data_IF_042718605988
#
_entry.id   IF_042718605988
#
_cell.length_a   1.000
_cell.length_b   1.000
_cell.length_c   1.000
_cell.angle_alpha   90.00
_cell.angle_beta   90.00
_cell.angle_gamma   90.00
#
_symmetry.space_group_name_H-M   'P 1'
#
loop_
_entity.id
_entity.type
_entity.pdbx_description
1 polymer ?
#
# COMPACT_ATOMS: atom_id res chain seq x y z
N UNK A 1 -12.32 9.62 -0.48
CA UNK A 1 -13.12 8.98 0.57
C UNK A 1 -12.91 7.20 0.89
N UNK A 2 -12.57 6.93 1.56
CA UNK A 2 -12.56 5.48 1.96
C UNK A 2 -13.57 4.78 3.27
N UNK A 3 -13.57 3.24 2.61
CA UNK A 3 -14.71 2.73 3.94
C UNK A 3 -13.77 1.49 4.22
N UNK A 4 -13.94 0.88 5.07
CA UNK A 4 -14.27 -0.35 6.22
C UNK A 4 -14.86 -1.11 4.74
N UNK A 5 -14.88 -2.46 5.08
CA UNK A 5 -15.63 -3.72 3.95
C UNK A 5 -16.94 -4.33 4.59
N UNK A 6 -17.15 -3.65 5.89
CA UNK A 6 -18.84 -3.27 6.37
C UNK A 6 -18.99 -1.90 6.23
N UNK A 7 -18.37 -1.59 5.87
CA UNK A 7 -18.92 -0.13 5.72
C UNK A 7 -18.68 0.85 7.30
N UNK A 8 -18.78 0.14 8.34
CA UNK A 8 -18.64 1.11 9.54
C UNK A 8 -17.90 1.47 10.05
N UNK A 9 -16.68 1.92 9.39
CA UNK A 9 -15.34 2.84 9.23
C UNK A 9 -15.31 3.92 8.35
N UNK A 10 -15.70 4.78 8.58
CA UNK A 10 -15.75 5.64 6.97
C UNK A 10 -14.41 6.88 7.16
N UNK A 11 -13.66 7.40 6.59
CA UNK A 11 -12.79 7.97 6.27
C UNK A 11 -12.83 9.18 5.09
N UNK A 12 -13.16 10.75 5.54
CA UNK A 12 -13.51 11.35 4.30
C UNK A 12 -12.47 12.43 4.64
N UNK A 13 -11.18 13.09 3.04
CA UNK A 13 -10.47 13.98 3.34
C UNK A 13 -11.14 15.03 2.26
N UNK A 14 -11.03 16.32 2.94
CA UNK A 14 -11.49 17.23 2.74
C UNK A 14 -10.24 18.15 2.22
N UNK A 15 -10.14 18.76 1.19
CA UNK A 15 -9.05 20.28 0.67
C UNK A 15 -8.68 20.98 0.94
N UNK A 16 -7.58 21.42 2.14
CA UNK A 16 -7.68 22.39 3.03
C UNK A 16 -8.19 22.56 4.42
N UNK A 17 -8.91 21.05 4.71
CA UNK A 17 -9.51 21.20 6.25
C UNK A 17 -9.26 20.26 6.45
N UNK A 18 -10.02 19.64 7.52
CA UNK A 18 -9.70 18.56 8.33
C UNK A 18 -10.11 17.55 7.55
N UNK A 19 -9.38 15.96 8.10
CA UNK A 19 -9.72 14.63 7.43
C UNK A 19 -11.20 14.20 8.87
N UNK A 20 -12.14 14.03 8.32
CA UNK A 20 -13.47 13.11 9.23
C UNK A 20 -13.78 11.55 9.28
N UNK A 21 -13.57 11.53 10.00
CA UNK A 21 -13.77 9.90 10.53
C UNK A 21 -15.38 9.47 11.05
N UNK A 22 -15.57 8.44 10.43
CA UNK A 22 -17.49 8.16 11.54
C UNK A 22 -16.72 6.41 11.80
N UNK A 23 -17.44 5.73 12.65
CA UNK A 23 -17.46 4.63 13.06
C UNK A 23 -18.45 4.18 13.46
N UNK A 24 -19.51 4.53 12.70
CA UNK A 24 -20.78 4.38 13.00
C UNK A 24 -21.58 4.26 11.51
N UNK A 25 -21.14 3.88 10.63
CA UNK A 25 -22.00 3.32 9.14
C UNK A 25 -21.60 5.03 8.99
N UNK A 26 -21.37 5.49 8.99
CA UNK A 26 -22.04 7.67 8.83
C UNK A 26 -22.87 8.66 9.32
N UNK A 27 -23.49 7.58 10.12
CA UNK A 27 -24.92 8.22 10.89
C UNK A 27 -23.75 9.75 11.48
N UNK A 28 -22.69 9.58 12.36
CA UNK A 28 -21.92 10.53 13.00
C UNK A 28 -20.42 10.70 12.46
N UNK A 29 -20.32 12.10 12.23
CA UNK A 29 -18.66 12.15 11.36
C UNK A 29 -17.77 13.02 12.73
N UNK A 30 -16.62 12.69 13.35
CA UNK A 30 -15.51 13.40 14.08
C UNK A 30 -14.47 14.26 13.13
N UNK A 31 -14.29 15.37 13.27
CA UNK A 31 -12.58 15.82 12.99
C UNK A 31 -11.96 15.20 13.41
N UNK A 32 -10.90 14.96 12.92
CA UNK A 32 -9.76 13.84 13.13
C UNK A 32 -8.53 14.91 12.35
N UNK A 33 -7.23 14.94 13.04
CA UNK A 33 -5.93 15.69 12.01
C UNK A 33 -6.20 16.93 12.59
N UNK A 34 -4.77 17.62 11.71
CA UNK A 34 -4.49 18.74 12.04
C UNK A 34 -5.40 19.35 10.61
N UNK A 35 -5.64 20.67 9.97
CA UNK A 35 -6.16 21.27 8.98
C UNK A 35 -4.67 21.31 7.48
N UNK A 36 -5.00 19.92 6.50
CA UNK A 36 -3.65 20.36 6.08
C UNK A 36 -4.57 20.32 4.43
N UNK A 37 -3.74 20.08 3.27
CA UNK A 37 -4.31 19.86 1.91
C UNK A 37 -4.34 18.58 2.07
N UNK A 38 -5.52 17.48 2.06
CA UNK A 38 -5.66 16.47 2.41
C UNK A 38 -6.08 16.08 0.44
N UNK A 39 -5.68 14.85 0.21
CA UNK A 39 -5.84 14.40 -1.14
C UNK A 39 -6.39 12.76 -1.06
N UNK A 40 -5.92 11.85 -1.13
CA UNK A 40 -6.18 11.14 -0.56
C UNK A 40 -6.35 10.15 0.32
N UNK A 41 -7.05 9.04 0.62
CA UNK A 41 -7.49 8.24 1.59
C UNK A 41 -7.85 7.51 1.80
N UNK A 42 -7.25 5.85 1.91
CA UNK A 42 -7.30 4.18 2.04
C UNK A 42 -7.55 3.92 3.47
N UNK A 43 -8.17 2.36 3.78
CA UNK A 43 -8.95 1.92 4.41
C UNK A 43 -8.29 0.65 4.50
N UNK A 44 -7.87 0.06 5.36
CA UNK A 44 -7.91 -1.22 5.39
C UNK A 44 -9.18 -2.32 5.87
N UNK A 45 -9.28 -3.41 5.72
CA UNK A 45 -10.60 -3.66 5.30
C UNK A 45 -11.50 -4.59 6.63
N UNK A 46 -10.84 -4.22 7.45
CA UNK A 46 -11.68 -4.27 9.27
C UNK A 46 -11.65 -2.30 9.56
N UNK A 47 -11.36 -1.69 8.72
CA UNK A 47 -10.69 -0.27 9.22
C UNK A 47 -10.23 0.39 10.53
N UNK A 48 -9.19 -0.63 10.96
CA UNK A 48 -8.49 -0.24 12.15
C UNK A 48 -7.18 0.39 11.95
N UNK A 49 -6.94 0.66 10.15
CA UNK A 49 -5.83 1.00 10.00
C UNK A 49 -6.31 2.11 8.97
N UNK A 50 -6.07 3.23 8.56
CA UNK A 50 -6.22 4.12 7.66
C UNK A 50 -4.97 4.93 7.41
N UNK A 51 -5.29 5.36 6.35
CA UNK A 51 -3.77 6.24 5.34
C UNK A 51 -4.71 7.40 5.11
N UNK A 52 -3.57 8.68 5.32
CA UNK A 52 -4.05 10.16 4.12
C UNK A 52 -3.08 10.28 3.78
N UNK A 53 -3.11 10.63 2.54
CA UNK A 53 -2.10 11.67 1.48
C UNK A 53 -2.35 13.08 1.51
N UNK A 54 -1.08 13.87 1.44
CA UNK A 54 -0.93 15.46 1.78
C UNK A 54 -0.29 16.06 0.23
N UNK A 55 -1.33 16.97 -0.17
CA UNK A 55 -0.41 17.67 -1.26
C UNK A 55 0.50 18.33 -0.05
N UNK A 56 1.87 18.63 -0.94
CA UNK A 56 3.51 18.79 -0.59
C UNK A 56 3.61 18.98 1.13
N UNK A 57 3.12 17.23 1.20
CA UNK A 57 3.33 17.17 2.90
C UNK A 57 3.82 15.50 3.11
N UNK A 58 3.35 14.87 4.34
CA UNK A 58 3.63 13.99 4.28
C UNK A 58 2.04 12.92 4.26
N UNK A 59 2.82 11.56 4.17
CA UNK A 59 1.50 10.97 4.40
C UNK A 59 0.91 10.44 5.67
N UNK A 60 0.19 10.47 5.84
CA UNK A 60 -0.58 10.52 7.77
C UNK A 60 -1.23 8.87 7.77
N UNK A 61 -0.80 8.33 8.83
CA UNK A 61 -1.20 7.44 9.33
C UNK A 61 -2.17 6.96 10.50
N UNK A 62 -3.03 6.47 10.67
CA UNK A 62 -3.68 5.53 11.81
C UNK A 62 -4.06 3.89 12.32
N UNK A 63 -3.56 3.49 13.70
CA UNK A 63 -3.85 2.60 13.52
C UNK A 63 -5.04 1.84 14.92
N UNK A 64 -6.15 2.75 14.96
CA UNK A 64 -6.61 3.01 16.02
C UNK A 64 -8.18 3.57 15.83
N UNK A 65 -8.90 2.77 14.31
CA UNK A 65 -9.97 3.58 13.44
C UNK A 65 -10.13 5.05 13.34
N UNK A 66 -8.67 5.79 12.70
CA UNK A 66 -8.58 7.16 13.09
C UNK A 66 -8.94 7.91 14.11
N UNK A 67 -8.51 7.38 15.33
CA UNK A 67 -8.63 8.12 16.37
C UNK A 67 -7.66 9.52 16.83
N UNK A 68 -6.42 8.49 16.50
CA UNK A 68 -5.20 9.76 16.54
C UNK A 68 -4.48 9.06 15.08
N UNK A 69 -3.98 9.81 14.64
CA UNK A 69 -2.66 10.12 13.35
C UNK A 69 -1.28 10.17 13.67
N UNK A 70 -0.31 9.81 12.88
CA UNK A 70 1.15 10.29 12.58
C UNK A 70 1.27 10.70 11.07
N UNK A 71 2.72 11.26 11.29
CA UNK A 71 2.67 12.08 9.73
C UNK A 71 4.15 10.76 9.69
N UNK A 72 3.81 10.57 8.55
CA UNK A 72 4.64 9.39 8.05
C UNK A 72 5.66 9.55 6.74
N UNK A 73 7.26 8.87 6.38
CA UNK A 73 7.58 9.37 4.58
C UNK A 73 7.93 10.75 4.72
N UNK A 74 8.51 10.82 3.49
CA UNK A 74 9.07 12.04 3.46
C UNK A 74 8.14 12.94 2.76
N UNK A 75 8.49 14.26 3.07
CA UNK A 75 7.11 15.27 2.32
C UNK A 75 7.52 15.31 1.08
N UNK A 76 6.12 15.13 0.28
CA UNK A 76 6.21 15.27 -0.89
C UNK A 76 5.12 15.81 -1.61
N UNK A 77 4.49 15.63 -2.81
CA UNK A 77 3.51 16.15 -4.02
C UNK A 77 2.54 14.77 -3.83
N UNK A 78 2.21 14.73 -3.09
CA UNK A 78 1.35 13.13 -2.91
C UNK A 78 -0.22 13.57 -3.36
N UNK A 79 -0.41 12.05 -3.84
CA UNK A 79 -1.56 12.51 -4.71
C UNK A 79 -2.64 11.32 -4.10
N UNK A 80 -2.24 9.95 -5.05
CA UNK A 80 -3.32 8.73 -4.69
C UNK A 80 -2.78 7.98 -3.26
N UNK A 81 -3.62 7.07 -2.76
CA UNK A 81 -2.92 6.40 -1.61
C UNK A 81 -3.83 4.99 -1.85
N UNK A 82 -3.14 4.10 -1.94
CA UNK A 82 -4.07 2.43 -1.67
C UNK A 82 -3.52 1.68 -0.63
N UNK A 83 -4.02 0.35 0.21
CA UNK A 83 -3.52 -0.26 1.46
C UNK A 83 -4.18 -1.76 0.62
N UNK A 84 -3.49 -2.84 1.13
CA UNK A 84 -4.39 -4.44 1.73
C UNK A 84 -5.11 -4.34 2.52
N UNK A 85 -5.87 -5.64 2.05
CA UNK A 85 -7.10 -5.42 3.12
C UNK A 85 -6.53 -5.61 4.75
N UNK A 86 -5.68 -5.96 4.69
CA UNK A 86 -4.56 -5.96 6.40
C UNK A 86 -4.16 -4.69 6.78
N UNK A 87 -4.01 -3.79 5.74
CA UNK A 87 -3.34 -2.83 6.22
C UNK A 87 -2.06 -2.58 5.73
N UNK A 88 -1.26 -3.58 5.77
CA UNK A 88 0.40 -3.90 5.96
C UNK A 88 0.71 -3.48 4.20
N UNK A 89 0.52 -4.01 3.06
CA UNK A 89 1.02 -2.86 2.30
C UNK A 89 0.65 -1.78 1.50
N UNK A 90 1.01 -0.43 1.43
CA UNK A 90 0.74 0.58 1.02
C UNK A 90 1.22 0.82 -0.21
N UNK A 91 0.46 1.57 -0.74
CA UNK A 91 1.03 2.55 -2.07
C UNK A 91 0.96 3.79 -2.25
N UNK A 92 1.29 4.46 -2.53
CA UNK A 92 1.38 6.11 -2.37
C UNK A 92 2.08 6.62 -3.88
N UNK A 93 0.95 7.57 -4.55
CA UNK A 93 1.83 8.62 -5.96
C UNK A 93 2.28 9.82 -5.63
N UNK A 94 3.21 10.14 -6.26
CA UNK A 94 3.71 11.33 -5.85
C UNK A 94 3.65 12.16 -7.45
N UNK A 95 3.24 13.02 -7.43
CA UNK A 95 3.48 13.98 -8.57
C UNK A 95 4.40 14.61 -8.85
N UNK A 96 5.03 14.73 -10.11
CA UNK A 96 6.48 14.62 -10.58
C UNK A 96 7.18 13.64 -10.25
N UNK A 97 7.11 12.79 -9.36
CA UNK A 97 7.98 11.75 -8.68
C UNK A 97 7.75 10.30 -9.24
N UNK A 98 7.97 9.60 -7.88
CA UNK A 98 7.71 8.15 -8.54
C UNK A 98 6.39 7.26 -7.46
N UNK A 99 6.00 6.05 -7.83
CA UNK A 99 5.34 5.02 -6.50
C UNK A 99 5.89 4.67 -5.62
N UNK A 100 5.77 4.98 -4.47
CA UNK A 100 6.32 4.65 -3.61
C UNK A 100 5.47 3.65 -2.80
N UNK A 101 5.63 2.35 -1.95
CA UNK A 101 5.30 1.15 -1.63
C UNK A 101 5.92 1.28 -0.13
N UNK A 102 5.11 0.88 0.80
CA UNK A 102 5.47 0.48 2.44
C UNK A 102 5.05 -1.37 2.28
N UNK A 103 5.80 -1.58 3.04
CA UNK A 103 5.23 -3.56 3.40
C UNK A 103 4.87 -3.06 5.16
N UNK A 104 5.16 -2.52 5.64
CA UNK A 104 5.34 -2.56 6.92
C UNK A 104 4.20 -1.63 8.02
N UNK A 105 2.79 -1.09 7.11
CA UNK A 105 2.00 -0.43 7.46
C UNK A 105 2.06 0.78 7.63
N UNK A 106 3.23 1.66 6.64
CA UNK A 106 3.26 2.98 6.19
C UNK A 106 4.71 3.08 7.36
N UNK A 107 5.19 2.46 8.01
CA UNK A 107 6.11 2.74 9.00
C UNK A 107 7.74 2.87 7.81
N UNK A 108 7.63 2.60 6.97
CA UNK A 108 9.01 2.76 5.75
C UNK A 108 8.36 2.69 4.53
N UNK A 109 9.12 3.16 3.30
CA UNK A 109 8.52 3.47 2.03
C UNK A 109 10.21 3.62 1.16
N UNK A 110 9.45 2.59 -0.28
CA UNK A 110 10.66 2.47 -0.86
C UNK A 110 10.02 3.57 -2.39
N UNK A 111 10.38 3.59 -3.26
CA UNK A 111 10.47 3.88 -4.58
C UNK A 111 10.76 3.07 -5.22
N UNK A 112 9.26 2.44 -6.63
CA UNK A 112 9.24 1.41 -6.98
C UNK A 112 8.86 1.45 -8.37
N UNK A 113 8.86 2.79 -9.26
CA UNK A 113 8.38 2.82 -10.09
C UNK A 113 9.52 4.39 -11.19
N UNK A 114 9.41 4.25 -12.26
CA UNK A 114 9.84 5.61 -13.03
C UNK A 114 9.39 7.09 -12.73
N UNK A 115 10.20 7.67 -12.73
CA UNK A 115 9.57 9.29 -12.20
C UNK A 115 8.43 9.37 -13.40
N UNK A 116 7.08 10.16 -12.82
CA UNK A 116 6.42 10.85 -13.65
C UNK A 116 5.22 10.90 -12.64
N UNK A 117 3.92 11.62 -13.55
CA UNK A 117 2.97 12.37 -13.07
C UNK A 117 1.90 11.06 -12.83
N UNK A 118 2.23 10.73 -10.97
CA UNK A 118 1.49 8.83 -11.03
C UNK A 118 -0.03 10.25 -10.28
N UNK A 119 -1.34 9.20 -10.77
CA UNK A 119 -2.22 9.85 -9.80
C UNK A 119 -3.42 8.72 -9.91
N UNK A 120 -4.22 7.89 -9.72
CA UNK A 120 -4.61 7.20 -9.29
C UNK A 120 -3.75 5.79 -9.27
N UNK A 121 -3.94 5.25 -7.62
CA UNK A 121 -3.50 3.99 -7.44
C UNK A 121 -4.69 2.69 -6.67
N UNK A 122 -3.97 2.05 -7.14
CA UNK A 122 -4.70 0.66 -6.46
C UNK A 122 -4.32 -0.70 -6.20
N UNK A 123 -5.16 -1.25 -5.07
CA UNK A 123 -4.16 -2.33 -4.64
C UNK A 123 -5.04 -3.87 -4.43
N UNK A 124 -4.70 -4.40 -4.78
CA UNK A 124 -5.47 -6.35 -4.77
C UNK A 124 -5.27 -6.01 -3.28
N UNK A 125 -6.48 -6.93 -2.84
CA UNK A 125 -7.01 -7.26 -1.13
C UNK A 125 -5.69 -7.91 -0.51
N UNK A 126 -4.71 -9.05 -1.18
CA UNK A 126 -3.44 -9.36 -0.78
C UNK A 126 -2.48 -8.16 -0.70
N UNK A 127 -2.51 -7.10 -1.66
CA UNK A 127 -1.36 -6.47 -1.88
C UNK A 127 -0.30 -6.62 -2.49
N UNK A 128 -0.92 -7.76 -3.40
CA UNK A 128 0.71 -8.87 -4.55
C UNK A 128 0.24 -7.82 -5.86
N UNK A 129 -0.46 -7.20 -6.07
CA UNK A 129 -0.90 -6.94 -6.93
C UNK A 129 -0.79 -5.31 -7.44
N UNK A 130 -0.29 -4.36 -7.79
CA UNK A 130 -0.58 -2.52 -7.48
C UNK A 130 -0.62 -2.36 -9.36
N UNK A 131 -1.73 -1.02 -9.28
CA UNK A 131 -2.15 -0.32 -10.14
C UNK A 131 -1.70 1.23 -10.24
N UNK A 132 -1.31 1.19 -11.13
CA UNK A 132 -1.01 3.32 -11.06
C UNK A 132 -1.46 3.53 -12.59
N UNK A 133 -1.80 4.71 -12.65
CA UNK A 133 -2.30 5.68 -14.31
C UNK A 133 -1.40 6.52 -13.65
N UNK A 134 -0.30 6.97 -14.46
CA UNK A 134 0.05 8.30 -15.05
C UNK A 134 -0.42 9.27 -16.29
N UNK A 135 -0.55 10.00 -15.75
CA UNK A 135 -1.33 11.64 -16.62
C UNK A 135 -0.77 11.44 -17.94
N UNK A 136 0.32 10.86 -18.52
CA UNK A 136 1.18 11.17 -19.68
C UNK A 136 0.79 9.68 -20.60
N UNK A 137 -0.33 9.19 -20.11
CA UNK A 137 -0.76 8.00 -21.07
C UNK A 137 -0.21 6.20 -20.81
N UNK A 138 0.41 6.07 -19.77
CA UNK A 138 0.97 4.72 -19.33
C UNK A 138 0.57 4.32 -18.06
N UNK A 139 -0.01 3.32 -18.03
CA UNK A 139 -0.56 2.22 -16.96
C UNK A 139 0.88 1.56 -16.09
N UNK A 140 1.16 1.69 -15.11
CA UNK A 140 1.79 0.54 -14.56
C UNK A 140 0.99 -0.38 -13.61
N UNK A 141 2.05 -1.72 -14.16
CA UNK A 141 0.96 -2.61 -13.19
C UNK A 141 2.36 -3.36 -12.61
N UNK A 142 2.50 -3.42 -11.63
CA UNK A 142 3.21 -3.97 -10.53
C UNK A 142 2.96 -5.34 -9.87
N UNK A 143 3.61 -6.71 -9.69
CA UNK A 143 3.49 -7.66 -8.99
C UNK A 143 4.65 -7.74 -8.17
N UNK A 144 3.80 -8.02 -6.38
CA UNK A 144 5.20 -8.30 -5.67
C UNK A 144 5.48 -9.90 -5.92
N UNK A 145 4.66 -10.51 -6.75
CA UNK A 145 5.01 -12.10 -6.94
C UNK A 145 6.24 -12.19 -7.30
N UNK A 146 7.34 -12.73 -7.12
CA UNK A 146 8.35 -13.46 -7.08
C UNK A 146 7.73 -14.10 -8.34
N UNK A 147 8.42 -14.06 -9.10
CA UNK A 147 8.17 -14.76 -10.36
C UNK A 147 9.34 -15.64 -10.55
N UNK A 148 9.52 -16.90 -10.06
CA UNK A 148 10.56 -17.97 -10.41
C UNK A 148 10.66 -17.93 -12.00
N UNK A 149 11.45 -17.25 -12.55
CA UNK A 149 11.51 -17.76 -13.89
C UNK A 149 12.30 -19.04 -14.07
N UNK A 150 12.04 -20.21 -14.24
CA UNK A 150 12.68 -21.56 -14.63
C UNK A 150 13.50 -21.27 -16.00
N UNK A 151 14.71 -21.11 -14.59
CA UNK A 151 15.87 -20.76 -15.09
C UNK A 151 17.26 -21.40 -14.93
N UNK A 152 18.29 -21.83 -15.23
CA UNK A 152 19.14 -23.06 -15.27
C UNK A 152 19.89 -22.11 -14.42
N UNK A 153 20.11 -23.00 -13.34
CA UNK A 153 21.07 -22.17 -11.57
C UNK A 153 20.42 -21.41 -11.69
N UNK A 154 19.16 -21.22 -10.23
CA UNK A 154 18.94 -19.93 -9.97
C UNK A 154 19.12 -20.23 -8.69
N UNK A 155 19.27 -19.20 -7.67
CA UNK A 155 19.77 -19.11 -6.21
C UNK A 155 17.91 -18.84 -5.60
N UNK A 156 18.00 -19.01 -4.62
CA UNK A 156 16.69 -18.56 -3.99
C UNK A 156 17.03 -18.07 -2.34
N UNK A 157 17.50 -16.75 -1.72
CA UNK A 157 17.45 -16.59 -1.15
C UNK A 157 16.18 -15.92 -0.28
N UNK A 158 16.25 -16.23 1.11
CA UNK A 158 15.23 -15.27 2.00
C UNK A 158 15.81 -15.15 3.41
N UNK A 159 14.81 -14.13 4.21
CA UNK A 159 15.06 -14.07 5.70
C UNK A 159 15.40 -14.74 6.51
N UNK A 160 15.92 -14.60 7.93
CA UNK A 160 15.29 -15.66 8.92
C UNK A 160 13.98 -15.84 9.17
N UNK A 161 13.16 -16.99 9.52
CA UNK A 161 11.52 -17.29 9.30
C UNK A 161 10.60 -17.14 8.17
N UNK A 162 11.50 -16.91 6.68
CA UNK A 162 10.66 -17.48 5.73
C UNK A 162 10.54 -18.42 5.25
N UNK A 163 9.43 -19.33 4.60
CA UNK A 163 9.02 -20.82 4.54
C UNK A 163 8.74 -20.35 3.38
N UNK A 164 9.04 -21.34 2.44
CA UNK A 164 8.63 -21.48 1.13
C UNK A 164 8.10 -23.18 1.14
N UNK A 165 7.21 -23.37 0.44
CA UNK A 165 7.00 -24.64 0.10
C UNK A 165 6.90 -25.02 -1.79
N UNK A 166 7.63 -25.88 -1.89
CA UNK A 166 7.86 -26.27 -3.04
C UNK A 166 7.61 -27.78 -3.49
N UNK A 167 6.63 -27.57 -5.06
CA UNK A 167 6.23 -29.14 -5.12
C UNK A 167 7.63 -29.44 -6.48
N UNK A 168 7.55 -30.59 -6.39
CA UNK A 168 8.55 -31.40 -7.54
C UNK A 168 7.83 -31.51 -8.77
N UNK A 169 7.97 -31.25 -9.79
CA UNK A 169 7.34 -31.29 -10.98
C UNK A 169 7.57 -32.33 -11.91
N UNK A 170 9.35 -32.67 -11.73
CA UNK A 170 9.27 -33.51 -12.85
C UNK A 170 10.79 -32.49 -13.37
N UNK A 171 11.91 -33.80 -13.55
CA UNK A 171 12.96 -33.40 -14.18
C UNK A 171 13.83 -32.59 -13.85
N UNK A 172 14.11 -32.40 -12.19
CA UNK A 172 14.28 -31.70 -11.68
C UNK A 172 14.39 -30.47 -11.25
N UNK A 173 12.88 -29.95 -11.86
CA UNK A 173 11.88 -28.74 -11.55
C UNK A 173 11.45 -28.70 -10.61
N UNK A 174 11.41 -27.82 -9.37
CA UNK A 174 10.00 -27.41 -8.45
C UNK A 174 9.71 -26.39 -8.78
N UNK A 175 8.78 -26.03 -8.40
CA UNK A 175 7.56 -25.22 -8.22
C UNK A 175 7.21 -24.92 -6.59
N UNK A 176 7.48 -23.49 -6.72
CA UNK A 176 6.95 -22.68 -5.47
C UNK A 176 5.39 -23.22 -5.30
N UNK A 177 4.77 -23.97 -4.47
CA UNK A 177 3.44 -24.01 -3.92
C UNK A 177 2.70 -22.70 -3.13
N UNK A 178 3.63 -22.64 -1.65
CA UNK A 178 3.32 -21.38 -1.26
C UNK A 178 4.13 -20.74 -0.27
N UNK A 179 4.25 -19.59 0.16
CA UNK A 179 5.48 -19.34 1.02
C UNK A 179 4.60 -18.11 1.91
N UNK A 180 5.74 -18.23 3.05
CA UNK A 180 5.38 -17.60 4.31
C UNK A 180 6.39 -16.18 4.10
N UNK A 181 5.98 -15.26 4.20
CA UNK A 181 6.95 -14.05 4.40
C UNK A 181 6.95 -13.60 5.70
N UNK A 182 8.13 -13.18 6.68
CA UNK A 182 8.48 -13.01 8.03
C UNK A 182 9.08 -11.70 7.70
N UNK A 183 9.78 -11.40 6.38
CA UNK A 183 10.99 -10.37 6.19
C UNK A 183 10.77 -9.90 4.99
N UNK A 184 12.00 -8.60 4.72
CA UNK A 184 12.02 -8.58 3.21
C UNK A 184 12.50 -9.83 1.94
N UNK A 185 11.37 -9.76 1.46
CA UNK A 185 11.45 -10.92 -0.27
C UNK A 185 12.52 -11.47 -0.06
N UNK A 186 12.07 -12.87 -0.53
CA UNK A 186 13.27 -14.18 -1.30
C UNK A 186 13.75 -12.81 -2.51
N UNK A 187 14.76 -12.99 -2.83
CA UNK A 187 15.54 -12.50 -3.77
C UNK A 187 15.75 -13.82 -4.98
N UNK A 188 15.77 -13.83 -6.09
CA UNK A 188 16.26 -14.80 -6.84
C UNK A 188 17.48 -14.36 -8.30
N UNK A 189 18.45 -14.69 -8.03
CA UNK A 189 19.47 -14.66 -8.56
C UNK A 189 19.77 -15.51 -9.79
#
# INVERSE_FOLDING_TARGET
VSSSSDGRVLVAATNGALLYVSTDYGVTWVARASSQFWWGVASSADGQRLYASVDTGAIWTSSDYGTSWQPTGATRDWRGIATSSDGRFVVAASSGGTLYESSDYGATWRSTASAGSWNPVASSSDGLTLLAGNSGSNLYAGSRRSSTTTGVAGSLSGGQEDALQLQYVGAGVFMPISYVLAGPQFTVQ
#
